data_IF_242462591048
#
_entry.id   IF_242462591048
#
_cell.length_a   1.000
_cell.length_b   1.000
_cell.length_c   1.000
_cell.angle_alpha   90.00
_cell.angle_beta   90.00
_cell.angle_gamma   90.00
#
_symmetry.space_group_name_H-M   'P 1'
#
loop_
_entity.id
_entity.type
_entity.pdbx_description
1 polymer ?
#
# COMPACT_ATOMS: atom_id res chain seq x y z
N UNK A 1 21.50 32.16 -39.52
CA UNK A 1 20.28 31.66 -39.11
C UNK A 1 20.47 30.61 -38.90
N UNK A 2 19.90 29.98 -37.67
CA UNK A 2 19.85 28.31 -37.52
C UNK A 2 18.36 28.04 -38.25
N UNK A 3 18.74 27.14 -38.97
CA UNK A 3 17.89 25.71 -39.87
C UNK A 3 17.42 25.20 -38.95
N UNK A 4 16.29 25.64 -38.20
CA UNK A 4 15.33 24.97 -37.11
C UNK A 4 14.05 23.81 -38.66
N UNK A 5 14.83 22.93 -38.90
CA UNK A 5 14.13 21.85 -39.43
C UNK A 5 12.81 21.54 -38.36
N UNK A 6 11.97 21.70 -38.49
CA UNK A 6 10.82 21.72 -37.52
C UNK A 6 10.49 19.79 -37.09
N UNK A 7 9.91 20.10 -36.18
CA UNK A 7 10.02 18.39 -35.16
C UNK A 7 9.31 18.02 -36.32
N UNK A 8 8.10 18.24 -37.34
CA UNK A 8 6.85 17.59 -37.64
C UNK A 8 8.08 16.92 -39.03
N UNK A 9 9.10 17.81 -39.62
CA UNK A 9 9.92 17.42 -41.10
C UNK A 9 10.78 15.90 -40.48
N UNK A 10 10.98 16.28 -39.08
CA UNK A 10 11.96 15.28 -38.74
C UNK A 10 11.15 13.39 -38.55
N UNK A 11 9.72 13.43 -38.01
CA UNK A 11 9.25 12.63 -38.16
C UNK A 11 8.84 12.29 -39.44
N UNK A 12 8.08 13.25 -40.33
CA UNK A 12 8.02 12.86 -41.37
C UNK A 12 9.17 11.87 -42.16
N UNK A 13 10.29 12.21 -42.24
CA UNK A 13 11.55 11.33 -42.34
C UNK A 13 11.58 10.21 -41.77
N UNK A 14 10.92 9.67 -41.07
CA UNK A 14 10.93 8.00 -40.00
C UNK A 14 9.64 7.94 -39.75
N UNK A 15 8.42 7.91 -40.83
CA UNK A 15 7.42 7.51 -40.54
C UNK A 15 7.15 5.63 -41.10
N UNK A 16 8.00 5.44 -42.10
CA UNK A 16 8.17 3.97 -43.14
C UNK A 16 8.78 3.31 -41.56
N UNK A 17 9.47 3.61 -40.70
CA UNK A 17 10.08 2.83 -39.20
C UNK A 17 8.88 2.60 -38.11
N UNK A 18 7.69 2.89 -38.49
CA UNK A 18 6.56 2.72 -37.83
C UNK A 18 5.74 1.86 -37.95
N UNK A 19 5.32 1.01 -37.21
CA UNK A 19 3.90 -0.03 -37.80
C UNK A 19 4.41 -1.57 -38.24
N UNK A 20 4.01 -2.03 -39.30
CA UNK A 20 3.81 -3.51 -39.78
C UNK A 20 5.31 -3.54 -40.58
N UNK A 21 5.42 -2.71 -40.93
CA UNK A 21 6.72 -2.99 -42.06
C UNK A 21 7.88 -2.72 -40.59
N UNK A 22 8.22 -1.95 -39.81
CA UNK A 22 9.57 -2.00 -38.99
C UNK A 22 10.49 -3.44 -38.96
N UNK A 23 9.69 -4.63 -38.93
CA UNK A 23 10.56 -5.86 -39.33
C UNK A 23 11.69 -6.03 -40.67
N UNK A 24 10.62 -5.57 -41.88
CA UNK A 24 11.67 -5.42 -43.07
C UNK A 24 12.50 -4.73 -43.53
N UNK A 25 12.45 -3.05 -42.69
CA UNK A 25 13.21 -2.11 -42.86
C UNK A 25 14.88 -2.56 -41.79
N UNK A 26 14.15 -3.07 -40.87
CA UNK A 26 15.12 -3.76 -39.65
C UNK A 26 16.32 -4.68 -40.46
N UNK A 27 15.21 -5.79 -40.93
CA UNK A 27 15.95 -6.24 -42.23
C UNK A 27 16.90 -6.07 -43.40
N UNK A 28 16.35 -5.34 -43.92
CA UNK A 28 17.27 -4.41 -44.82
C UNK A 28 18.47 -3.94 -44.29
N UNK A 29 18.18 -3.06 -43.06
CA UNK A 29 19.18 -2.02 -42.58
C UNK A 29 20.31 -3.30 -41.58
N UNK A 30 19.94 -4.36 -41.38
CA UNK A 30 21.55 -5.39 -41.30
C UNK A 30 22.30 -5.58 -42.54
N UNK A 31 21.07 -5.85 -43.44
CA UNK A 31 21.94 -6.16 -45.05
C UNK A 31 22.82 -5.25 -45.62
N UNK A 32 22.40 -3.67 -45.12
CA UNK A 32 22.88 -2.70 -45.60
C UNK A 32 24.41 -2.83 -44.74
N UNK A 33 24.33 -2.61 -43.12
CA UNK A 33 25.00 -2.86 -42.54
C UNK A 33 26.43 -4.24 -42.54
N UNK A 34 26.28 -5.43 -43.01
CA UNK A 34 27.00 -6.25 -43.63
C UNK A 34 27.63 -5.93 -44.97
N UNK A 35 26.75 -5.54 -45.86
CA UNK A 35 26.79 -5.29 -47.37
C UNK A 35 26.58 -3.94 -47.88
N UNK A 36 26.87 -2.96 -48.10
CA UNK A 36 25.99 -1.35 -48.65
C UNK A 36 25.61 -1.87 -49.84
N UNK A 37 26.07 -2.65 -50.76
CA UNK A 37 25.69 -3.30 -52.07
C UNK A 37 24.82 -4.23 -52.08
N UNK A 38 24.02 -4.57 -51.32
CA UNK A 38 22.99 -5.51 -51.20
C UNK A 38 21.93 -5.00 -50.86
N UNK A 39 21.61 -4.06 -50.64
CA UNK A 39 20.36 -3.23 -50.79
C UNK A 39 20.13 -2.06 -52.25
N UNK A 40 18.71 -1.56 -52.03
CA UNK A 40 18.51 -0.99 -53.79
C UNK A 40 19.06 0.23 -53.17
N UNK A 41 19.36 1.69 -54.11
CA UNK A 41 19.93 2.67 -54.02
C UNK A 41 19.44 3.92 -53.22
N UNK A 42 17.98 3.39 -53.29
CA UNK A 42 17.16 4.66 -52.82
C UNK A 42 17.40 4.45 -50.86
N UNK A 43 16.89 2.85 -50.75
CA UNK A 43 17.69 2.50 -49.38
C UNK A 43 19.06 2.56 -48.92
N UNK A 44 20.01 2.67 -49.36
CA UNK A 44 21.58 2.78 -49.60
C UNK A 44 21.47 4.16 -49.00
N UNK A 45 21.12 5.13 -49.77
CA UNK A 45 21.57 6.69 -49.69
C UNK A 45 20.96 6.82 -48.16
N UNK A 46 19.70 6.25 -48.06
CA UNK A 46 18.31 6.40 -46.28
C UNK A 46 19.14 6.22 -45.41
N UNK A 47 20.03 4.79 -45.36
CA UNK A 47 21.02 4.08 -44.26
C UNK A 47 21.62 5.26 -44.06
N UNK A 48 23.22 5.27 -45.18
CA UNK A 48 23.88 6.62 -44.94
C UNK A 48 23.67 7.43 -44.39
N UNK A 49 22.69 8.37 -44.59
CA UNK A 49 22.28 9.63 -44.14
C UNK A 49 22.21 9.32 -42.53
N UNK A 50 21.10 8.03 -41.86
CA UNK A 50 21.50 8.05 -40.67
C UNK A 50 22.91 7.29 -39.92
N UNK A 51 24.01 6.78 -40.20
CA UNK A 51 24.44 6.62 -40.53
C UNK A 51 25.92 8.23 -39.53
N UNK A 52 25.27 8.86 -40.37
CA UNK A 52 25.83 10.52 -39.94
C UNK A 52 25.22 11.15 -38.82
N UNK A 53 23.98 10.71 -38.27
CA UNK A 53 23.24 10.79 -37.19
C UNK A 53 24.40 10.86 -35.58
N UNK A 54 24.59 11.68 -34.76
CA UNK A 54 25.44 10.87 -34.22
C UNK A 54 24.69 10.35 -32.78
N UNK A 55 24.76 9.33 -32.26
CA UNK A 55 24.76 8.37 -31.00
C UNK A 55 24.02 9.25 -30.13
N UNK A 56 22.76 8.64 -29.32
CA UNK A 56 21.94 9.49 -28.70
C UNK A 56 22.37 9.84 -27.29
N UNK A 57 24.69 9.78 -26.93
CA UNK A 57 25.25 9.32 -25.87
C UNK A 57 26.20 10.78 -26.63
N UNK A 58 25.63 10.90 -27.61
CA UNK A 58 26.63 12.38 -28.17
C UNK A 58 28.00 11.63 -28.92
N UNK A 59 28.36 10.13 -28.85
CA UNK A 59 29.50 9.35 -29.49
C UNK A 59 29.45 9.52 -30.71
N UNK A 60 30.54 9.24 -31.52
CA UNK A 60 30.21 8.97 -33.01
C UNK A 60 30.40 7.43 -33.54
N UNK A 61 30.05 6.88 -32.51
CA UNK A 61 29.87 5.45 -32.80
C UNK A 61 29.03 5.23 -33.90
N UNK A 62 29.57 4.52 -34.67
CA UNK A 62 28.60 4.02 -35.88
C UNK A 62 27.93 2.61 -35.44
N UNK A 63 26.72 2.19 -36.30
CA UNK A 63 26.23 1.18 -36.26
C UNK A 63 27.10 -0.08 -37.11
N UNK A 64 26.83 -1.35 -36.16
CA UNK A 64 27.52 -2.74 -36.71
C UNK A 64 26.37 -3.77 -36.33
N UNK A 65 26.92 -4.77 -37.69
CA UNK A 65 26.00 -5.59 -37.95
C UNK A 65 25.21 -6.65 -36.94
N UNK A 66 23.97 -6.62 -36.08
CA UNK A 66 23.74 -7.49 -34.72
C UNK A 66 23.99 -9.04 -35.01
N UNK A 67 23.87 -9.38 -36.58
CA UNK A 67 24.38 -10.46 -37.12
C UNK A 67 25.51 -11.79 -36.36
N UNK A 68 26.68 -11.17 -36.31
CA UNK A 68 27.90 -11.60 -35.66
C UNK A 68 27.58 -11.55 -34.33
N UNK A 69 27.20 -10.66 -33.47
CA UNK A 69 26.57 -10.65 -32.16
C UNK A 69 25.76 -11.90 -31.90
N UNK A 70 24.38 -12.42 -32.42
CA UNK A 70 23.28 -12.86 -32.57
C UNK A 70 24.00 -14.85 -32.73
N UNK A 71 25.25 -14.77 -33.89
CA UNK A 71 25.55 -15.83 -33.96
C UNK A 71 26.62 -16.28 -32.91
N UNK A 72 27.30 -15.36 -32.50
CA UNK A 72 28.32 -15.63 -31.38
C UNK A 72 27.88 -16.06 -30.29
N UNK A 73 26.02 -15.43 -29.96
CA UNK A 73 25.79 -15.93 -28.41
C UNK A 73 24.64 -17.44 -28.89
N UNK A 74 24.24 -17.46 -30.11
CA UNK A 74 23.81 -18.73 -30.46
C UNK A 74 25.28 -19.68 -30.54
N UNK A 75 26.11 -20.08 -31.09
CA UNK A 75 27.27 -20.82 -30.49
C UNK A 75 27.81 -21.21 -29.27
N UNK A 76 27.64 -19.97 -28.56
CA UNK A 76 28.10 -19.93 -27.11
C UNK A 76 27.23 -20.58 -26.24
N UNK A 77 25.44 -20.50 -26.82
CA UNK A 77 24.52 -21.54 -26.40
C UNK A 77 24.14 -22.74 -26.67
N UNK A 78 24.83 -23.34 -27.91
CA UNK A 78 25.38 -24.46 -28.70
C UNK A 78 26.83 -25.13 -27.74
N UNK A 79 27.63 -24.11 -27.29
CA UNK A 79 28.48 -24.82 -26.62
C UNK A 79 27.98 -24.93 -25.09
N UNK A 80 27.38 -24.86 -24.68
CA UNK A 80 26.42 -25.28 -23.11
C UNK A 80 27.43 -24.43 -22.34
N UNK A 81 26.96 -23.24 -21.58
CA UNK A 81 27.54 -22.74 -20.34
C UNK A 81 28.44 -23.52 -19.67
N UNK A 82 29.45 -23.38 -19.19
CA UNK A 82 30.58 -24.32 -18.17
C UNK A 82 29.19 -24.38 -17.26
N UNK A 83 29.33 -25.63 -17.06
CA UNK A 83 28.09 -26.35 -15.80
C UNK A 83 29.56 -26.18 -14.56
N UNK A 84 28.84 -24.69 -14.10
CA UNK A 84 29.74 -24.93 -12.99
C UNK A 84 28.89 -26.11 -11.96
N UNK A 85 29.71 -27.18 -11.85
CA UNK A 85 29.43 -28.34 -11.23
C UNK A 85 29.81 -28.16 -9.40
N UNK A 86 28.63 -26.80 -9.05
CA UNK A 86 28.31 -26.53 -7.44
C UNK A 86 28.09 -28.11 -7.10
N UNK A 87 28.69 -28.52 -5.97
CA UNK A 87 28.25 -29.65 -5.50
C UNK A 87 26.94 -29.69 -5.15
N UNK A 88 25.80 -30.94 -5.57
CA UNK A 88 24.52 -30.83 -5.90
C UNK A 88 24.13 -30.35 -4.55
N UNK A 89 24.72 -30.06 -3.43
CA UNK A 89 23.79 -29.82 -2.07
C UNK A 89 23.85 -28.36 -1.89
N UNK A 90 24.93 -27.81 -2.12
CA UNK A 90 25.27 -26.16 -2.70
C UNK A 90 24.47 -26.05 -3.05
N UNK A 91 23.83 -26.04 -4.44
CA UNK A 91 23.18 -25.79 -5.60
C UNK A 91 21.67 -25.60 -4.78
N UNK A 92 21.34 -26.87 -3.97
CA UNK A 92 20.31 -27.25 -3.90
C UNK A 92 19.88 -26.15 -2.44
N UNK A 93 20.55 -26.08 -1.45
CA UNK A 93 20.81 -25.07 -0.24
C UNK A 93 20.64 -23.67 -0.91
N UNK A 94 21.30 -23.22 -1.88
CA UNK A 94 21.63 -21.98 -2.57
C UNK A 94 19.91 -21.96 -3.18
N UNK A 95 19.17 -22.73 -3.89
CA UNK A 95 18.04 -22.78 -4.37
C UNK A 95 17.41 -22.58 -3.21
N UNK A 96 17.13 -23.34 -1.77
CA UNK A 96 16.10 -23.08 -1.24
C UNK A 96 16.37 -21.75 -0.35
N UNK A 97 17.72 -21.60 -0.24
CA UNK A 97 18.10 -19.90 0.71
C UNK A 97 17.03 -19.17 -0.12
N UNK A 98 16.95 -18.64 -1.57
CA UNK A 98 16.07 -18.42 -2.47
C UNK A 98 14.38 -18.13 -2.52
N UNK A 99 14.44 -19.47 -2.51
CA UNK A 99 12.76 -19.58 -1.99
C UNK A 99 12.21 -19.27 -0.62
N UNK A 100 13.00 -19.39 0.51
CA UNK A 100 12.69 -18.41 1.98
C UNK A 100 12.71 -17.37 1.72
N UNK A 101 13.93 -16.07 1.13
CA UNK A 101 13.28 -14.67 0.85
C UNK A 101 11.95 -14.50 -0.39
N UNK A 102 11.38 -15.15 -0.71
CA UNK A 102 10.50 -15.40 -1.96
C UNK A 102 9.33 -15.26 -0.65
N UNK A 103 9.33 -17.02 -0.04
CA UNK A 103 8.19 -16.82 1.16
C UNK A 103 7.77 -15.97 1.86
N UNK A 104 8.92 -15.42 2.19
CA UNK A 104 8.95 -13.91 3.37
C UNK A 104 8.24 -13.21 2.76
N UNK A 105 8.57 -12.40 1.09
CA UNK A 105 7.72 -11.87 0.65
C UNK A 105 6.67 -11.89 0.28
N UNK A 106 5.98 -13.31 0.05
CA UNK A 106 4.55 -13.63 -0.30
C UNK A 106 3.92 -13.31 0.93
N UNK A 107 3.96 -14.01 2.34
CA UNK A 107 3.92 -13.31 3.33
C UNK A 107 3.31 -11.85 3.56
N UNK A 108 4.49 -10.93 3.02
CA UNK A 108 4.08 -9.41 3.22
C UNK A 108 3.89 -9.15 2.20
N UNK A 109 3.10 -9.32 0.85
CA UNK A 109 2.57 -9.05 0.09
C UNK A 109 1.04 -9.63 -0.23
N UNK A 110 1.22 -10.55 0.00
CA UNK A 110 -0.26 -11.28 0.45
C UNK A 110 -0.82 -12.11 1.40
N UNK A 111 -0.23 -11.67 2.47
CA UNK A 111 -0.87 -12.39 3.53
C UNK A 111 -2.16 -12.08 4.37
N UNK A 112 -2.14 -11.04 4.08
CA UNK A 112 -3.61 -10.58 4.94
C UNK A 112 -4.96 -10.68 4.04
N UNK A 113 -4.57 -11.66 2.81
CA UNK A 113 -5.69 -12.51 1.89
C UNK A 113 -5.84 -13.48 2.76
N UNK A 114 -5.25 -14.58 3.55
CA UNK A 114 -5.35 -15.01 4.39
C UNK A 114 -5.79 -14.55 5.50
N UNK A 115 -5.82 -13.87 6.42
CA UNK A 115 -6.29 -13.68 7.43
C UNK A 115 -7.22 -13.68 7.90
N UNK A 116 -7.62 -13.89 9.31
CA UNK A 116 -8.67 -14.05 9.54
C UNK A 116 -9.69 -13.00 10.33
N UNK A 117 -10.46 -11.90 8.93
CA UNK A 117 -11.27 -10.85 9.22
C UNK A 117 -12.68 -10.77 9.00
N UNK A 118 -12.96 -12.45 9.29
CA UNK A 118 -14.15 -12.77 9.23
C UNK A 118 -14.72 -13.20 10.49
N UNK A 119 -15.12 -12.69 11.75
CA UNK A 119 -15.19 -12.98 12.89
C UNK A 119 -16.87 -14.06 13.34
N UNK A 120 -17.22 -13.41 12.38
CA UNK A 120 -18.47 -14.60 11.96
C UNK A 120 -18.52 -15.83 11.05
N UNK A 121 -17.12 -15.86 10.53
CA UNK A 121 -17.09 -17.03 9.76
C UNK A 121 -17.99 -17.67 9.03
N UNK A 122 -18.50 -16.74 7.92
CA UNK A 122 -19.43 -16.90 7.25
C UNK A 122 -18.64 -17.26 5.88
N UNK A 123 -17.70 -17.28 5.56
CA UNK A 123 -16.83 -17.06 4.14
C UNK A 123 -15.54 -18.46 4.34
N UNK A 124 -15.25 -19.32 3.84
CA UNK A 124 -13.56 -20.24 3.71
C UNK A 124 -12.63 -19.25 3.16
N UNK A 125 -11.94 -18.80 4.00
CA UNK A 125 -10.64 -18.25 3.62
C UNK A 125 -9.84 -19.48 2.44
N UNK A 126 -9.67 -18.18 1.17
CA UNK A 126 -9.22 -18.64 -0.35
C UNK A 126 -7.70 -19.33 0.03
N UNK A 127 -7.73 -20.92 -0.58
CA UNK A 127 -6.38 -20.84 -0.51
C UNK A 127 -5.32 -20.09 -1.38
N UNK A 128 -4.33 -20.21 -0.83
CA UNK A 128 -3.37 -18.94 -1.44
C UNK A 128 -1.91 -19.85 -1.34
N UNK A 129 -1.42 -20.48 -2.62
CA UNK A 129 -0.48 -21.24 -3.37
C UNK A 129 0.59 -20.55 -2.70
N UNK A 130 0.89 -19.46 -2.96
CA UNK A 130 2.54 -18.40 -2.40
C UNK A 130 2.44 -18.86 -0.89
N UNK A 131 1.99 -18.94 -0.23
CA UNK A 131 1.65 -18.81 1.09
C UNK A 131 2.07 -20.14 1.75
N UNK A 132 2.60 -21.37 0.88
CA UNK A 132 2.39 -22.75 1.38
C UNK A 132 4.02 -22.84 0.83
N UNK A 133 4.69 -23.71 1.90
CA UNK A 133 6.05 -24.07 1.65
C UNK A 133 6.09 -25.11 0.47
N UNK A 134 5.35 -25.86 -0.09
CA UNK A 134 4.92 -26.93 -1.01
C UNK A 134 5.35 -25.93 -2.57
N UNK A 135 4.59 -24.96 -2.38
CA UNK A 135 4.80 -23.97 -3.62
C UNK A 135 6.22 -23.72 -4.16
N UNK A 136 7.25 -23.46 -2.84
CA UNK A 136 8.88 -23.46 -3.47
C UNK A 136 9.47 -24.70 -3.03
N UNK A 137 9.01 -25.75 -3.09
CA UNK A 137 9.46 -27.08 -3.52
C UNK A 137 10.28 -27.98 -1.71
N UNK A 138 9.62 -26.92 -0.93
CA UNK A 138 10.17 -27.21 0.93
C UNK A 138 9.10 -28.73 0.83
N UNK A 139 9.80 -29.54 1.32
CA UNK A 139 9.11 -30.60 1.93
C UNK A 139 9.21 -30.57 3.25
N UNK A 140 8.38 -31.89 4.00
CA UNK A 140 8.39 -32.11 5.40
C UNK A 140 10.04 -31.87 6.05
N UNK A 141 10.88 -32.64 5.37
CA UNK A 141 12.45 -32.77 5.87
C UNK A 141 12.88 -31.78 5.82
N UNK A 142 13.14 -30.59 5.31
CA UNK A 142 13.00 -29.05 5.42
C UNK A 142 12.65 -28.09 6.72
N UNK A 143 11.74 -28.99 7.29
CA UNK A 143 11.06 -28.11 8.59
C UNK A 143 12.24 -27.60 9.27
N UNK A 144 13.48 -28.58 10.20
CA UNK A 144 13.97 -28.00 10.85
C UNK A 144 15.52 -27.18 9.85
N UNK A 145 15.58 -27.13 8.84
CA UNK A 145 16.77 -26.57 8.28
C UNK A 145 16.91 -25.54 8.55
N UNK A 146 17.72 -24.79 8.75
CA UNK A 146 17.72 -23.33 9.31
C UNK A 146 18.42 -22.05 8.47
N UNK A 147 17.74 -21.17 8.21
CA UNK A 147 17.85 -20.43 7.34
C UNK A 147 18.12 -19.14 8.00
N UNK A 148 19.00 -18.24 7.13
CA UNK A 148 19.33 -16.53 7.47
C UNK A 148 18.23 -15.78 7.38
N UNK A 149 17.81 -15.27 7.65
CA UNK A 149 16.43 -14.15 8.22
C UNK A 149 16.71 -12.58 8.60
N UNK A 150 17.82 -12.36 8.48
CA UNK A 150 18.36 -11.12 8.78
C UNK A 150 17.72 -9.65 8.04
N UNK A 151 16.92 -10.30 7.16
CA UNK A 151 16.10 -8.97 6.73
C UNK A 151 14.75 -8.86 7.00
N UNK A 152 14.50 -9.82 7.96
CA UNK A 152 13.47 -10.00 8.93
C UNK A 152 13.83 -8.97 10.64
N UNK A 153 12.38 -8.64 10.88
CA UNK A 153 12.35 -7.72 12.10
C UNK A 153 12.01 -8.95 13.33
N UNK A 154 12.19 -10.25 13.34
CA UNK A 154 11.45 -10.82 14.28
C UNK A 154 12.84 -11.45 15.50
N UNK A 155 13.63 -10.37 15.59
CA UNK A 155 14.68 -10.42 16.36
C UNK A 155 15.75 -11.31 16.98
N UNK A 156 16.12 -12.17 15.20
CA UNK A 156 16.98 -13.87 15.76
C UNK A 156 17.44 -13.40 13.70
N UNK A 157 18.68 -13.43 13.77
CA UNK A 157 19.52 -13.52 12.25
C UNK A 157 18.89 -14.87 11.31
N UNK A 158 18.59 -15.57 12.24
CA UNK A 158 18.50 -17.49 11.78
C UNK A 158 16.97 -17.82 12.11
N UNK A 159 16.39 -18.38 12.00
CA UNK A 159 15.26 -19.25 12.27
C UNK A 159 15.14 -20.77 11.54
N UNK A 160 14.79 -22.18 12.31
CA UNK A 160 14.32 -23.08 11.10
C UNK A 160 12.60 -22.57 10.33
N UNK A 161 12.50 -23.23 8.97
CA UNK A 161 12.04 -23.37 8.50
C UNK A 161 10.33 -23.40 9.13
N UNK A 162 10.24 -24.14 10.18
CA UNK A 162 9.25 -24.49 11.49
C UNK A 162 8.96 -22.50 11.61
N UNK A 163 10.01 -22.50 12.62
CA UNK A 163 9.97 -21.56 13.02
C UNK A 163 9.48 -20.23 12.27
N UNK A 164 10.27 -19.75 11.25
CA UNK A 164 9.93 -18.50 10.47
C UNK A 164 8.31 -18.84 10.00
N UNK A 165 7.83 -19.97 9.64
CA UNK A 165 6.37 -19.97 8.91
C UNK A 165 5.46 -19.40 10.19
N UNK A 166 5.91 -20.18 11.47
CA UNK A 166 4.74 -19.76 12.48
C UNK A 166 5.12 -18.35 13.07
N UNK A 167 5.84 -17.64 12.61
CA UNK A 167 6.74 -16.55 12.62
C UNK A 167 5.77 -15.32 11.97
N UNK A 168 5.72 -15.74 10.71
CA UNK A 168 4.92 -15.29 9.42
C UNK A 168 3.51 -15.47 9.39
N UNK A 169 2.94 -16.38 9.68
CA UNK A 169 1.44 -16.83 9.93
C UNK A 169 1.03 -15.53 10.88
N UNK A 170 1.72 -15.54 12.09
CA UNK A 170 1.33 -14.99 13.17
C UNK A 170 1.49 -13.40 12.62
N UNK A 171 2.28 -12.90 12.07
CA UNK A 171 2.28 -11.88 11.88
C UNK A 171 1.49 -11.21 10.54
N UNK A 172 0.91 -12.15 9.69
CA UNK A 172 0.45 -11.44 9.01
C UNK A 172 -0.90 -12.37 8.28
N UNK A 173 -0.82 -13.10 9.07
CA UNK A 173 -2.13 -13.98 8.55
C UNK A 173 -3.30 -14.14 10.15
N UNK A 174 -2.85 -13.13 10.87
CA UNK A 174 -3.84 -13.64 12.34
C UNK A 174 -5.20 -12.52 11.89
N UNK A 175 -5.73 -11.93 12.93
CA UNK A 175 -7.23 -11.45 12.78
C UNK A 175 -6.39 -10.17 12.67
N UNK A 176 -5.72 -9.58 12.33
CA UNK A 176 -4.80 -7.86 11.57
C UNK A 176 -4.77 -8.28 10.07
N UNK A 177 -5.00 -7.56 9.19
CA UNK A 177 -4.94 -7.65 7.63
C UNK A 177 -3.82 -6.71 7.85
N UNK A 178 -2.75 -6.12 7.24
CA UNK A 178 -1.89 -5.40 6.84
C UNK A 178 -1.38 -5.10 5.42
N UNK A 179 -2.09 -4.35 4.36
CA UNK A 179 -1.46 -3.86 3.13
C UNK A 179 -0.55 -2.91 3.04
N UNK A 180 0.72 -3.16 2.55
CA UNK A 180 1.89 -2.02 2.91
C UNK A 180 2.85 -1.99 2.07
N UNK A 181 2.65 -3.28 1.62
CA UNK A 181 3.59 -3.37 0.40
C UNK A 181 3.57 -2.33 -1.03
N UNK A 182 2.91 -1.95 -0.99
CA UNK A 182 2.80 -1.01 -2.27
C UNK A 182 3.34 0.65 -1.88
N UNK A 183 3.69 0.33 -0.52
CA UNK A 183 4.24 1.94 -0.21
C UNK A 183 5.40 2.10 -1.38
N UNK A 184 5.68 3.18 -1.74
CA UNK A 184 7.13 3.30 -2.81
C UNK A 184 8.15 3.45 -2.21
N UNK A 185 8.13 4.50 -0.89
CA UNK A 185 9.21 5.01 0.02
C UNK A 185 9.95 3.44 0.71
N UNK A 186 11.02 3.62 0.50
CA UNK A 186 11.38 2.25 1.32
C UNK A 186 11.33 2.23 3.02
N UNK A 187 11.77 3.42 3.42
CA UNK A 187 11.82 3.80 4.39
C UNK A 187 10.47 3.57 5.68
N UNK A 188 9.56 4.04 4.73
CA UNK A 188 8.41 3.80 5.31
C UNK A 188 7.88 2.20 5.35
N UNK A 189 8.40 1.47 4.06
CA UNK A 189 8.04 0.20 4.17
C UNK A 189 8.64 -0.76 4.60
N UNK A 190 9.63 -0.14 5.16
CA UNK A 190 10.47 -0.70 6.60
C UNK A 190 10.14 -0.84 7.37
N UNK A 191 9.63 0.47 8.18
CA UNK A 191 8.97 0.85 9.36
C UNK A 191 7.89 -0.03 9.65
N UNK A 192 7.30 -0.32 8.43
CA UNK A 192 5.98 -1.34 8.25
C UNK A 192 6.21 -2.83 9.08
N UNK A 193 7.56 -3.16 8.40
CA UNK A 193 7.88 -4.63 8.33
C UNK A 193 8.20 -4.32 9.53
N UNK A 194 9.26 -3.50 10.20
CA UNK A 194 9.64 -3.47 11.99
C UNK A 194 8.61 -3.33 13.23
N UNK A 195 7.29 -2.94 12.68
CA UNK A 195 6.37 -2.60 13.54
C UNK A 195 5.36 -3.84 13.52
N UNK A 196 5.62 -4.90 12.62
CA UNK A 196 4.64 -5.66 12.73
C UNK A 196 5.02 -6.96 12.90
N UNK A 197 6.76 -7.23 12.41
CA UNK A 197 7.63 -8.23 12.75
C UNK A 197 7.93 -8.44 14.01
N UNK A 198 8.10 -7.37 14.72
CA UNK A 198 8.97 -7.55 15.86
C UNK A 198 8.02 -7.68 17.50
N UNK A 199 7.04 -7.33 16.64
CA UNK A 199 5.63 -8.22 18.12
C UNK A 199 5.04 -9.18 17.47
N UNK A 200 5.62 -9.29 15.87
CA UNK A 200 4.59 -10.68 15.42
C UNK A 200 2.39 -10.10 15.36
N UNK A 201 2.51 -9.16 15.19
CA UNK A 201 1.31 -8.13 15.08
C UNK A 201 0.48 -8.49 16.57
N UNK A 202 0.85 -8.40 17.59
CA UNK A 202 0.70 -9.18 18.76
C UNK A 202 0.98 -8.45 19.85
N UNK A 203 0.29 -7.04 19.82
CA UNK A 203 0.59 -5.72 20.92
C UNK A 203 0.21 -6.08 22.17
N UNK A 204 1.38 -5.93 22.76
CA UNK A 204 1.45 -6.07 24.79
C UNK A 204 0.74 -4.81 25.47
N UNK A 205 -0.35 -5.10 25.97
CA UNK A 205 -0.78 -3.54 26.79
C UNK A 205 -0.54 -3.90 27.94
N UNK A 206 0.06 -2.62 28.61
CA UNK A 206 -0.14 -3.17 30.06
C UNK A 206 -1.73 -2.89 31.06
N UNK A 207 -1.49 -2.93 31.96
CA UNK A 207 -3.00 -3.25 32.76
C UNK A 207 -4.24 -1.68 32.58
N UNK A 208 -3.52 -0.46 32.87
CA UNK A 208 -3.90 0.73 32.15
C UNK A 208 -4.35 0.59 31.08
N UNK A 209 -3.21 0.76 29.88
CA UNK A 209 -3.85 0.72 28.59
C UNK A 209 -5.13 -0.04 28.67
N UNK A 210 -5.12 -1.71 28.92
CA UNK A 210 -6.53 -2.67 28.63
C UNK A 210 -7.94 -1.67 29.48
N UNK A 211 -7.82 -1.30 30.85
CA UNK A 211 -8.67 -0.63 31.59
C UNK A 211 -9.32 0.57 30.85
N UNK A 212 -8.47 1.48 30.12
CA UNK A 212 -8.28 2.54 29.06
C UNK A 212 -9.16 2.03 27.64
N UNK A 213 -9.02 1.02 27.29
CA UNK A 213 -9.70 0.63 26.30
C UNK A 213 -10.89 0.14 26.84
N UNK A 214 -11.06 -0.97 27.83
CA UNK A 214 -12.17 -1.24 28.08
C UNK A 214 -12.99 -0.20 28.98
N UNK A 215 -12.52 1.03 29.31
CA UNK A 215 -13.71 2.31 29.36
C UNK A 215 -13.83 2.94 28.22
N UNK A 216 -13.39 2.94 27.19
CA UNK A 216 -14.00 3.42 25.38
C UNK A 216 -14.94 2.60 25.31
N UNK A 217 -14.56 1.29 25.12
CA UNK A 217 -15.57 0.38 24.56
C UNK A 217 -17.03 0.51 25.56
N UNK A 218 -16.55 0.67 26.90
CA UNK A 218 -17.97 0.98 27.36
C UNK A 218 -18.75 1.86 27.27
N UNK A 219 -18.13 2.94 27.01
CA UNK A 219 -18.81 4.77 26.87
C UNK A 219 -19.39 4.38 25.77
N UNK A 220 -18.69 3.94 24.60
CA UNK A 220 -19.92 3.66 23.41
C UNK A 220 -20.50 2.73 23.11
N UNK A 221 -20.15 1.87 23.37
CA UNK A 221 -22.08 0.75 23.84
C UNK A 221 -22.40 1.21 24.77
N UNK A 222 -22.64 1.96 25.70
CA UNK A 222 -23.57 2.58 27.19
C UNK A 222 -24.10 3.58 26.36
N UNK A 223 -23.57 4.14 25.31
CA UNK A 223 -24.36 5.36 24.81
C UNK A 223 -25.49 4.60 23.36
N UNK A 224 -25.19 3.83 22.70
CA UNK A 224 -25.60 2.95 21.44
C UNK A 224 -27.01 2.45 22.45
N UNK A 225 -26.94 1.71 23.77
CA UNK A 225 -27.50 1.08 24.67
C UNK A 225 -28.78 2.06 25.19
N UNK A 226 -28.54 3.21 25.48
CA UNK A 226 -29.33 4.04 25.75
C UNK A 226 -30.11 5.09 25.00
N UNK A 227 -29.40 5.23 23.66
CA UNK A 227 -30.53 5.59 22.53
C UNK A 227 -31.48 4.45 22.07
N UNK A 228 -30.65 3.59 22.27
CA UNK A 228 -31.45 2.04 21.52
C UNK A 228 -33.45 1.95 22.63
N UNK A 229 -32.68 2.32 23.91
CA UNK A 229 -33.65 1.84 24.94
C UNK A 229 -34.62 3.40 24.98
N UNK A 230 -34.35 4.39 25.28
CA UNK A 230 -34.90 5.61 25.35
C UNK A 230 -35.49 5.84 24.03
N UNK A 231 -35.33 6.39 22.67
CA UNK A 231 -34.99 6.61 21.73
C UNK A 231 -35.75 5.68 20.43
N UNK A 232 -36.72 4.81 20.69
CA UNK A 232 -37.29 3.33 20.01
C UNK A 232 -37.37 3.92 18.55
N UNK A 233 -37.14 3.50 17.69
CA UNK A 233 -37.65 4.01 16.11
C UNK A 233 -36.90 4.96 15.57
N UNK A 234 -36.33 5.85 16.35
CA UNK A 234 -35.66 6.65 15.66
C UNK A 234 -34.24 6.53 14.77
N UNK A 235 -34.20 7.37 14.17
CA UNK A 235 -32.64 6.86 12.93
C UNK A 235 -31.87 7.64 13.48
N UNK A 236 -30.80 6.58 13.86
CA UNK A 236 -28.90 6.86 14.54
C UNK A 236 -28.08 6.59 13.96
N UNK A 237 -28.21 5.40 13.19
CA UNK A 237 -27.01 5.14 12.35
C UNK A 237 -25.96 4.54 13.94
N UNK A 238 -26.53 3.79 14.11
CA UNK A 238 -26.08 3.47 15.47
C UNK A 238 -24.61 2.33 15.04
N UNK A 239 -23.15 2.46 16.27
CA UNK A 239 -22.23 2.22 16.07
C UNK A 239 -22.14 0.59 16.39
N UNK A 240 -23.08 -0.20 17.12
CA UNK A 240 -23.25 -1.26 17.63
C UNK A 240 -22.39 -2.48 16.28
N UNK A 241 -21.71 -2.57 17.05
CA UNK A 241 -20.68 -4.01 16.32
C UNK A 241 -19.18 -3.12 15.91
N UNK A 242 -19.34 -1.79 15.98
CA UNK A 242 -17.39 -0.98 15.71
C UNK A 242 -17.76 -0.36 16.98
N UNK A 243 -17.70 -0.67 17.72
CA UNK A 243 -17.37 -0.19 19.19
C UNK A 243 -15.99 0.46 19.28
N UNK A 244 -15.18 -0.46 19.05
CA UNK A 244 -13.48 -0.63 18.89
C UNK A 244 -13.04 0.75 17.93
N UNK A 245 -14.26 1.50 17.46
CA UNK A 245 -13.32 2.65 16.74
C UNK A 245 -13.66 4.13 17.90
N UNK A 246 -14.47 3.81 18.56
CA UNK A 246 -14.07 4.84 19.79
C UNK A 246 -12.74 4.57 20.54
N UNK A 247 -12.43 3.90 20.77
CA UNK A 247 -10.74 2.91 21.97
C UNK A 247 -9.88 3.86 20.33
N UNK A 248 -9.68 3.47 19.51
CA UNK A 248 -8.64 3.68 18.68
C UNK A 248 -8.90 5.08 18.07
N UNK A 249 -9.77 5.92 18.06
CA UNK A 249 -9.72 7.15 18.07
C UNK A 249 -9.35 7.93 19.09
N UNK A 250 -9.90 7.81 20.28
CA UNK A 250 -8.75 8.22 21.40
C UNK A 250 -7.05 7.81 21.24
N UNK A 251 -7.26 6.37 20.81
CA UNK A 251 -5.43 6.54 20.93
C UNK A 251 -4.62 7.37 19.93
N UNK A 252 -5.26 7.46 18.67
CA UNK A 252 -5.07 8.35 17.53
C UNK A 252 -4.84 9.89 18.20
N UNK A 253 -5.92 10.16 18.44
CA UNK A 253 -6.23 11.34 18.98
C UNK A 253 -4.77 11.91 20.36
N UNK A 254 -4.41 11.13 21.06
CA UNK A 254 -3.48 11.02 22.04
C UNK A 254 -2.20 10.71 21.78
N UNK A 255 -2.17 9.64 20.99
CA UNK A 255 -0.74 9.51 20.26
C UNK A 255 -0.18 10.99 19.03
N UNK A 256 -1.40 11.42 18.21
CA UNK A 256 -0.91 12.80 17.68
C UNK A 256 -0.01 13.97 18.19
N UNK A 257 -1.48 14.16 19.51
CA UNK A 257 -0.80 15.29 20.08
C UNK A 257 0.51 14.47 20.98
N UNK A 258 0.65 13.77 21.99
CA UNK A 258 2.19 13.75 22.14
C UNK A 258 2.88 14.13 21.26
N UNK A 259 2.80 13.60 19.73
CA UNK A 259 3.82 13.92 18.81
C UNK A 259 3.72 15.16 18.51
N UNK A 260 2.77 16.13 18.67
CA UNK A 260 2.98 17.92 18.79
C UNK A 260 2.08 17.89 17.67
N UNK A 261 1.23 17.27 17.13
CA UNK A 261 -0.28 17.43 16.38
C UNK A 261 -0.89 18.37 17.01
N UNK A 262 -1.45 19.87 16.21
CA UNK A 262 -1.99 20.63 17.34
C UNK A 262 -3.79 20.68 16.53
N UNK A 263 -3.83 20.33 15.32
CA UNK A 263 -5.05 19.88 14.82
C UNK A 263 -5.42 19.13 13.93
N UNK A 264 -6.66 18.18 14.21
CA UNK A 264 -6.94 17.25 13.48
C UNK A 264 -8.18 17.61 13.17
N UNK A 265 -8.48 17.12 11.41
CA UNK A 265 -10.09 17.68 10.46
C UNK A 265 -10.59 16.01 10.36
N UNK A 266 -11.66 16.31 11.00
CA UNK A 266 -12.67 14.59 10.32
C UNK A 266 -13.70 15.02 9.91
N UNK A 267 -13.59 13.90 8.96
CA UNK A 267 -14.47 13.82 7.51
C UNK A 267 -14.99 12.64 8.04
N UNK A 268 -16.54 12.04 7.83
CA UNK A 268 -17.09 10.64 8.35
C UNK A 268 -18.91 10.79 7.70
N UNK A 269 -18.94 9.57 7.35
CA UNK A 269 -20.60 9.27 7.39
C UNK A 269 -21.27 9.22 8.47
N UNK A 270 -22.38 8.76 8.18
CA UNK A 270 -23.19 9.22 9.42
C UNK A 270 -23.12 8.10 10.58
N UNK A 271 -22.96 6.61 10.11
CA UNK A 271 -22.34 5.56 11.09
C UNK A 271 -21.44 5.43 12.10
N UNK A 272 -22.00 5.52 13.44
CA UNK A 272 -21.22 5.88 14.59
C UNK A 272 -20.76 7.49 15.06
N UNK A 273 -21.37 8.10 14.04
CA UNK A 273 -21.40 9.81 14.01
C UNK A 273 -21.95 10.31 15.38
N UNK A 274 -23.09 10.19 16.08
CA UNK A 274 -23.24 10.20 17.32
C UNK A 274 -22.16 9.96 18.57
N UNK A 275 -21.87 8.83 18.05
CA UNK A 275 -20.85 8.09 19.31
C UNK A 275 -19.47 8.77 19.24
N UNK A 276 -19.25 9.24 18.31
CA UNK A 276 -17.75 9.88 18.14
C UNK A 276 -18.38 11.62 18.57
N UNK A 277 -19.30 12.64 18.11
CA UNK A 277 -19.34 13.55 19.18
C UNK A 277 -19.45 13.33 20.54
N UNK A 278 -20.18 12.80 21.02
CA UNK A 278 -20.27 12.24 22.31
C UNK A 278 -18.45 12.10 23.24
N UNK A 279 -17.66 10.61 22.57
CA UNK A 279 -17.05 10.17 23.32
C UNK A 279 -15.77 10.34 22.36
N UNK A 280 -15.70 11.09 21.25
CA UNK A 280 -14.46 11.54 21.40
C UNK A 280 -14.00 13.11 20.86
N UNK A 281 -15.20 13.91 20.60
CA UNK A 281 -15.25 15.00 20.69
C UNK A 281 -15.69 15.83 21.79
N UNK A 282 -16.16 15.32 22.86
CA UNK A 282 -16.62 15.74 24.14
C UNK A 282 -17.95 16.56 23.85
N UNK A 283 -18.70 16.10 22.98
CA UNK A 283 -20.38 17.10 22.89
C UNK A 283 -21.15 16.49 23.95
N UNK A 284 -21.63 17.22 24.66
CA UNK A 284 -22.60 16.67 26.30
C UNK A 284 -23.92 16.37 26.09
N UNK A 285 -23.84 14.73 26.27
CA UNK A 285 -24.73 13.95 25.69
C UNK A 285 -26.03 14.90 26.06
N UNK A 286 -26.18 15.70 26.98
CA UNK A 286 -27.65 16.61 26.68
C UNK A 286 -28.19 17.26 26.04
N UNK A 287 -26.82 17.75 25.12
CA UNK A 287 -27.25 18.73 24.03
C UNK A 287 -27.26 17.95 22.67
N UNK A 288 -26.93 16.39 22.91
CA UNK A 288 -27.79 15.54 21.93
C UNK A 288 -28.94 15.38 21.95
N UNK A 289 -29.37 14.89 23.38
CA UNK A 289 -30.46 14.56 23.66
C UNK A 289 -31.58 15.35 23.61
N UNK A 290 -31.79 16.40 23.29
CA UNK A 290 -32.16 17.71 23.01
C UNK A 290 -32.51 17.90 21.90
N UNK A 291 -31.42 17.42 20.94
CA UNK A 291 -31.96 17.24 19.59
C UNK A 291 -33.32 15.86 18.78
N UNK A 292 -32.84 14.39 19.81
CA UNK A 292 -34.07 13.82 20.03
C UNK A 292 -35.23 14.20 20.37
N UNK A 293 -35.36 14.93 21.35
CA UNK A 293 -36.43 15.53 22.38
C UNK A 293 -36.98 16.59 21.54
N UNK A 294 -36.27 17.09 19.97
CA UNK A 294 -36.62 18.51 19.30
C UNK A 294 -36.70 19.56 20.32
N UNK A 295 -36.25 19.42 21.36
CA UNK A 295 -35.66 20.83 22.30
C UNK A 295 -34.72 21.80 22.34
N UNK A 296 -33.96 21.28 21.12
CA UNK A 296 -32.75 22.07 20.70
C UNK A 296 -33.02 23.25 20.70
N UNK A 297 -32.59 24.59 20.43
CA UNK A 297 -32.35 25.98 20.54
C UNK A 297 -33.20 26.17 18.90
N UNK A 298 -34.15 27.02 18.50
CA UNK A 298 -34.04 27.19 16.64
C UNK A 298 -32.57 27.93 15.99
N UNK A 299 -32.39 28.50 17.23
CA UNK A 299 -30.73 29.37 16.45
C UNK A 299 -29.72 28.96 16.13
N UNK A 300 -29.77 27.32 16.20
CA UNK A 300 -28.51 27.22 15.79
C UNK A 300 -28.36 26.77 14.59
N UNK A 301 -27.46 27.50 13.57
CA UNK A 301 -27.26 27.08 12.10
C UNK A 301 -27.41 26.09 11.99
N UNK A 302 -28.79 25.44 11.21
CA UNK A 302 -29.48 24.44 11.16
C UNK A 302 -28.49 23.36 10.47
N UNK A 303 -28.21 22.36 11.14
CA UNK A 303 -27.56 20.88 10.66
C UNK A 303 -29.23 20.21 10.38
N UNK A 304 -29.24 19.97 8.76
CA UNK A 304 -30.65 18.89 8.20
C UNK A 304 -31.18 17.85 9.71
N UNK A 305 -29.96 17.12 9.53
CA UNK A 305 -30.57 16.22 10.91
C UNK A 305 -29.28 15.84 11.92
N UNK A 306 -29.68 15.35 12.74
CA UNK A 306 -28.50 15.43 13.99
C UNK A 306 -27.32 14.30 13.75
N UNK A 307 -27.46 13.73 12.52
CA UNK A 307 -26.15 12.90 12.48
C UNK A 307 -25.22 13.07 10.87
N UNK A 308 -25.76 14.47 10.64
CA UNK A 308 -25.32 15.44 9.94
C UNK A 308 -24.13 16.28 10.47
N UNK A 309 -24.52 16.69 11.76
CA UNK A 309 -23.87 17.37 12.47
C UNK A 309 -22.38 17.84 12.48
N UNK A 310 -21.90 18.97 12.68
CA UNK A 310 -20.51 19.16 12.55
C UNK A 310 -20.02 19.04 14.01
N UNK A 311 -19.20 19.51 14.86
CA UNK A 311 -18.54 19.77 16.04
C UNK A 311 -17.23 20.05 16.27
N UNK A 312 -16.53 20.95 16.95
CA UNK A 312 -15.23 21.40 17.29
C UNK A 312 -14.86 21.28 18.90
N UNK A 313 -13.89 20.92 19.40
CA UNK A 313 -13.32 21.46 20.07
C UNK A 313 -11.94 21.16 20.61
N UNK A 314 -11.35 21.28 21.92
CA UNK A 314 -10.00 21.17 22.28
C UNK A 314 -10.10 19.81 23.05
N UNK A 315 -8.76 18.59 22.81
CA UNK A 315 -9.01 17.49 23.88
C UNK A 315 -6.78 17.86 24.45
N UNK A 316 -7.34 17.52 25.13
CA UNK A 316 -6.28 17.49 25.81
C UNK A 316 -5.39 16.01 25.74
N UNK A 317 -3.86 16.34 25.68
CA UNK A 317 -2.97 15.44 25.84
C UNK A 317 -1.67 15.19 26.26
N UNK A 318 -0.95 14.30 26.21
CA UNK A 318 -0.02 14.69 26.75
C UNK A 318 0.97 15.54 26.27
N UNK A 319 1.14 15.83 25.02
CA UNK A 319 1.97 17.03 24.21
C UNK A 319 0.97 18.40 23.77
N UNK A 320 0.04 18.55 24.72
CA UNK A 320 -0.69 20.39 24.95
C UNK A 320 -2.45 19.33 24.36
N UNK A 321 -3.07 20.72 23.83
CA UNK A 321 -4.38 20.50 23.65
C UNK A 321 -4.50 20.58 21.86
N UNK A 322 -5.18 19.38 21.36
CA UNK A 322 -5.47 19.42 20.54
C UNK A 322 -7.21 19.73 19.92
N UNK A 323 -6.98 20.79 18.63
CA UNK A 323 -8.11 20.88 18.33
C UNK A 323 -8.49 20.25 17.37
N UNK A 324 -9.67 19.37 17.90
CA UNK A 324 -10.50 18.27 16.94
C UNK A 324 -11.87 18.94 16.05
N UNK A 325 -11.75 19.30 14.98
CA UNK A 325 -12.68 19.87 13.88
C UNK A 325 -13.74 18.27 13.20
N UNK A 326 -14.99 18.16 13.22
CA UNK A 326 -15.34 16.94 12.39
C UNK A 326 -16.39 17.91 11.20
N UNK A 327 -16.02 17.83 10.47
CA UNK A 327 -16.92 18.33 9.01
C UNK A 327 -18.40 18.21 9.21
N UNK A 328 -19.06 18.74 8.96
CA UNK A 328 -20.47 18.60 8.23
C UNK A 328 -20.69 17.77 7.44
N UNK A 329 -21.10 16.69 7.00
CA UNK A 329 -21.74 16.08 6.08
C UNK A 329 -23.06 15.85 5.65
N UNK A 330 -23.29 15.73 3.98
CA UNK A 330 -24.31 15.33 3.43
C UNK A 330 -24.98 13.97 3.55
N UNK A 331 -26.04 13.08 2.86
CA UNK A 331 -26.38 11.87 3.29
C UNK A 331 -25.52 10.94 1.63
N UNK A 332 -24.92 12.10 1.13
CA UNK A 332 -23.79 11.37 0.14
C UNK A 332 -22.61 11.16 1.08
N UNK A 333 -22.24 9.65 0.76
CA UNK A 333 -20.97 8.74 1.51
C UNK A 333 -19.85 9.28 0.15
N UNK A 334 -18.55 9.47 0.93
CA UNK A 334 -17.06 9.98 0.51
C UNK A 334 -17.51 11.41 -0.16
N UNK A 335 -18.38 12.23 0.00
CA UNK A 335 -18.25 13.72 -0.67
C UNK A 335 -17.75 14.61 0.18
N UNK A 336 -17.12 14.41 1.59
CA UNK A 336 -16.77 14.94 2.81
C UNK A 336 -15.39 15.02 2.20
N UNK A 337 -14.67 13.63 1.38
CA UNK A 337 -13.70 13.94 1.53
C UNK A 337 -12.94 15.05 1.13
N UNK A 338 -12.85 15.52 -0.17
CA UNK A 338 -12.17 16.97 -0.49
C UNK A 338 -12.43 17.81 0.36
N UNK A 339 -13.50 18.20 0.93
CA UNK A 339 -13.76 18.72 2.49
C UNK A 339 -12.70 18.85 3.21
N UNK A 340 -12.19 17.59 3.63
CA UNK A 340 -11.37 17.66 4.99
C UNK A 340 -9.88 17.88 3.91
N UNK A 341 -9.78 17.41 3.22
CA UNK A 341 -8.41 17.86 2.63
C UNK A 341 -8.14 19.20 2.20
N UNK A 342 -8.96 19.72 1.87
CA UNK A 342 -9.36 21.32 1.55
C UNK A 342 -8.71 22.23 2.74
N UNK A 343 -9.44 21.84 4.16
CA UNK A 343 -9.06 22.23 4.95
C UNK A 343 -8.22 22.09 5.82
N UNK A 344 -7.22 20.94 5.55
CA UNK A 344 -6.01 20.59 6.34
C UNK A 344 -5.52 21.47 5.86
N UNK A 345 -5.46 20.49 4.26
CA UNK A 345 -4.24 21.81 3.48
C UNK A 345 -4.08 23.41 3.42
N UNK A 346 -5.51 24.24 3.63
CA UNK A 346 -5.75 25.64 4.21
C UNK A 346 -5.10 25.92 5.51
N UNK A 347 -5.30 25.13 6.40
CA UNK A 347 -4.27 25.25 7.66
C UNK A 347 -2.73 24.82 7.72
N UNK A 348 -2.29 23.99 6.71
CA UNK A 348 -1.34 23.73 6.67
C UNK A 348 -0.52 24.81 5.79
N UNK A 349 -0.89 25.51 4.47
CA UNK A 349 -0.67 26.91 4.27
C UNK A 349 -0.72 27.88 4.71
N UNK A 350 -1.65 28.41 6.30
CA UNK A 350 -1.67 29.15 7.51
C UNK A 350 -0.60 29.00 8.07
N UNK A 351 0.12 27.95 8.54
CA UNK A 351 1.48 28.01 9.44
C UNK A 351 2.75 27.90 9.12
#
# INVERSE_FOLDING_TARGET
MSDTTSVYQAYQGNTYLFGGNAPYVEEMYENYLANPGSVPDTWRDYFDALQHVPAVDGSNAKDVPHLPVINAFAERAKQGGTKVVVASNDAEMGRKRTAVQQLIAAYRNVGQRWADLDPLKRTERPAIPELEPSFYDFTDADQETVFNISNTFFGKDTMSLRELLNALRETYCGTLGAEFMYTSDQAQKRWWQQKLESIRSKPQFNADKKRQILDRLTAAEGLERFLHTKYVGQKRFSLEGGESFIAAMDELIQSAGAKGVQEIVIGMAHRGRLNVLVNSLGKMPKDLFAEFDHTAPEDLPAGDVKYHQGFSSDVSTAGGPVHLSLAFNPSHLEIVNPVVEGSVRARMDRR
#
